data_IF_554735724248
#
_entry.id   IF_554735724248
#
_cell.length_a   1.000
_cell.length_b   1.000
_cell.length_c   1.000
_cell.angle_alpha   90.00
_cell.angle_beta   90.00
_cell.angle_gamma   90.00
#
_symmetry.space_group_name_H-M   'P 1'
#
loop_
_entity.id
_entity.type
_entity.pdbx_description
1 polymer ?
#
# COMPACT_ATOMS: atom_id res chain seq x y z
N UNK A 1 -0.13 -18.93 15.79
CA UNK A 1 0.17 -17.66 14.66
C UNK A 1 -0.89 -16.77 15.09
N UNK A 2 -0.67 -15.77 13.97
CA UNK A 2 -1.62 -14.84 13.58
C UNK A 2 -3.17 -14.47 13.70
N UNK A 3 -3.26 -15.74 13.01
CA UNK A 3 -4.58 -16.11 12.93
C UNK A 3 -5.55 -17.06 14.53
N UNK A 4 -4.90 -17.54 15.41
CA UNK A 4 -4.96 -17.21 16.66
C UNK A 4 -5.29 -15.84 17.00
N UNK A 5 -5.39 -15.26 16.49
CA UNK A 5 -5.82 -13.58 17.42
C UNK A 5 -4.56 -13.11 18.52
N UNK A 6 -3.46 -13.49 18.19
CA UNK A 6 -2.46 -13.43 18.63
C UNK A 6 -0.96 -12.50 18.36
N UNK A 7 -1.07 -11.94 17.41
CA UNK A 7 -0.27 -10.88 16.70
C UNK A 7 -0.10 -9.55 17.44
N UNK A 8 1.28 -8.62 18.12
CA UNK A 8 1.13 -7.76 18.96
C UNK A 8 1.18 -8.26 20.18
N UNK A 9 1.14 -9.16 20.66
CA UNK A 9 0.64 -10.04 22.10
C UNK A 9 1.83 -9.76 23.31
N UNK A 10 3.17 -9.25 22.59
CA UNK A 10 4.33 -9.51 22.97
C UNK A 10 4.17 -8.07 23.96
N UNK A 11 3.76 -9.00 25.45
CA UNK A 11 3.82 -7.28 26.47
C UNK A 11 5.28 -6.42 26.55
N UNK A 12 5.33 -5.16 26.82
CA UNK A 12 5.85 -3.91 27.14
C UNK A 12 6.93 -4.45 28.10
N UNK A 13 6.90 -5.29 29.41
CA UNK A 13 7.16 -5.66 29.79
C UNK A 13 8.86 -6.53 29.25
N UNK A 14 8.21 -7.10 28.30
CA UNK A 14 9.77 -7.94 27.43
C UNK A 14 10.64 -6.97 27.16
N UNK A 15 10.47 -5.14 27.07
CA UNK A 15 11.81 -4.40 27.00
C UNK A 15 12.18 -3.60 28.22
N UNK A 16 11.49 -4.09 29.68
CA UNK A 16 12.19 -3.79 30.98
C UNK A 16 13.36 -4.75 31.31
N UNK A 17 13.93 -4.30 31.85
CA UNK A 17 15.63 -5.28 32.36
C UNK A 17 15.28 -5.88 33.65
N UNK A 18 13.71 -5.39 34.58
CA UNK A 18 13.69 -5.80 35.53
C UNK A 18 12.54 -6.57 36.05
N UNK A 19 11.81 -6.52 34.60
CA UNK A 19 10.46 -7.43 34.71
C UNK A 19 10.85 -8.62 33.32
N UNK A 20 9.33 -9.44 33.82
CA UNK A 20 8.92 -10.52 32.87
C UNK A 20 10.15 -11.77 33.01
N UNK A 21 9.35 -13.06 32.16
CA UNK A 21 10.48 -14.17 31.99
C UNK A 21 11.57 -13.86 30.90
N UNK A 22 11.63 -12.52 29.93
CA UNK A 22 12.95 -12.43 29.34
C UNK A 22 13.88 -11.48 29.46
N UNK A 23 13.47 -10.98 30.78
CA UNK A 23 14.70 -9.74 31.42
C UNK A 23 16.56 -9.64 30.79
N UNK A 24 16.81 -11.01 31.26
CA UNK A 24 17.90 -11.45 30.55
C UNK A 24 18.53 -10.66 29.04
N UNK A 25 17.13 -10.55 27.98
CA UNK A 25 17.56 -9.77 26.57
C UNK A 25 16.82 -8.44 26.75
N UNK A 26 16.19 -7.86 27.55
CA UNK A 26 15.27 -6.56 27.96
C UNK A 26 15.85 -5.69 27.11
N UNK A 27 17.10 -4.90 27.14
CA UNK A 27 18.19 -4.14 27.18
C UNK A 27 18.30 -4.25 25.91
N UNK A 28 18.67 -5.84 25.14
CA UNK A 28 19.15 -5.51 24.29
C UNK A 28 17.89 -5.42 22.75
N UNK A 29 16.28 -6.02 23.54
CA UNK A 29 15.09 -5.79 22.60
C UNK A 29 15.02 -4.21 22.68
N UNK A 30 15.04 -3.46 23.55
CA UNK A 30 15.35 -1.96 24.12
C UNK A 30 15.59 -1.17 22.93
N UNK A 31 17.50 -1.43 23.35
CA UNK A 31 18.24 -0.66 22.31
C UNK A 31 17.00 -0.99 20.77
N UNK A 32 17.22 -2.30 20.01
CA UNK A 32 17.07 -2.35 18.84
C UNK A 32 16.02 -1.97 18.33
N UNK A 33 14.96 -1.90 18.78
CA UNK A 33 13.99 -1.29 18.92
C UNK A 33 13.83 0.48 18.70
N UNK A 34 14.72 0.82 19.23
CA UNK A 34 15.11 2.30 19.35
C UNK A 34 15.77 2.54 17.92
N UNK A 35 16.82 1.85 17.52
CA UNK A 35 17.34 2.11 16.59
C UNK A 35 16.76 2.11 15.34
N UNK A 36 15.83 1.06 15.22
CA UNK A 36 14.87 1.10 14.33
C UNK A 36 14.16 2.14 14.08
N UNK A 37 13.54 3.22 15.55
CA UNK A 37 12.60 3.52 15.13
C UNK A 37 12.89 4.51 14.88
N UNK A 38 14.51 5.02 15.10
CA UNK A 38 15.63 6.39 14.94
C UNK A 38 15.30 6.14 13.37
N UNK A 39 16.00 5.05 12.78
CA UNK A 39 16.67 4.84 11.74
C UNK A 39 15.46 5.50 10.64
N UNK A 40 13.95 5.13 10.79
CA UNK A 40 12.50 4.69 10.40
C UNK A 40 12.73 6.27 10.32
N UNK A 41 12.07 7.08 11.10
CA UNK A 41 12.29 8.45 11.14
C UNK A 41 13.17 9.15 10.37
N UNK A 42 14.96 8.51 10.08
CA UNK A 42 15.89 9.43 9.44
C UNK A 42 15.19 8.93 7.80
N UNK A 43 14.99 7.78 7.70
CA UNK A 43 14.93 7.50 5.82
C UNK A 43 13.56 8.67 5.95
N UNK A 44 12.30 8.30 6.56
CA UNK A 44 11.22 9.04 6.09
C UNK A 44 11.21 10.71 6.24
N UNK A 45 12.09 11.03 7.14
CA UNK A 45 12.86 12.73 6.65
C UNK A 45 13.69 12.84 5.57
N UNK A 46 14.76 12.01 5.16
CA UNK A 46 15.23 11.92 3.77
C UNK A 46 13.80 12.19 2.48
N UNK A 47 12.65 10.92 2.66
CA UNK A 47 11.70 11.05 1.41
C UNK A 47 10.79 12.50 1.63
N UNK A 48 11.06 12.78 2.78
CA UNK A 48 10.49 14.33 3.36
C UNK A 48 11.04 15.31 2.31
N UNK A 49 11.97 15.51 2.85
CA UNK A 49 12.99 16.50 2.36
C UNK A 49 13.05 16.18 0.96
N UNK A 50 13.67 15.07 0.25
CA UNK A 50 13.71 15.07 -1.22
C UNK A 50 12.60 15.88 -2.02
N UNK A 51 10.97 15.66 -1.75
CA UNK A 51 10.00 16.59 -2.18
C UNK A 51 9.86 17.63 -1.91
N UNK A 52 10.03 18.08 -0.63
CA UNK A 52 9.97 19.92 -0.04
C UNK A 52 10.25 20.63 -1.41
N UNK A 53 9.24 21.25 -2.00
CA UNK A 53 9.25 22.27 -2.98
C UNK A 53 9.70 23.61 -2.89
N UNK A 54 9.92 24.18 -1.33
CA UNK A 54 10.50 25.47 -0.43
C UNK A 54 12.11 25.37 -1.06
N UNK A 55 12.59 23.43 -1.61
CA UNK A 55 14.36 23.91 -1.79
C UNK A 55 14.49 23.68 -2.78
N UNK A 56 14.76 24.75 -4.35
CA UNK A 56 14.82 24.63 -5.47
C UNK A 56 15.75 23.43 -5.59
N UNK A 57 16.32 22.46 -5.00
CA UNK A 57 17.21 21.61 -5.08
C UNK A 57 16.94 20.27 -5.10
N UNK A 58 15.46 20.24 -4.35
CA UNK A 58 15.24 18.99 -3.76
C UNK A 58 14.41 17.83 -5.73
N UNK A 59 14.48 16.63 -5.27
CA UNK A 59 13.91 16.09 -6.48
C UNK A 59 12.58 16.75 -6.71
N UNK A 60 11.53 17.02 -5.77
CA UNK A 60 10.40 17.34 -6.23
C UNK A 60 10.27 18.86 -6.86
N UNK A 61 11.02 19.96 -6.28
CA UNK A 61 11.22 21.19 -7.07
C UNK A 61 11.96 20.48 -8.44
N UNK A 62 12.38 19.85 -8.80
CA UNK A 62 12.90 19.52 -10.22
C UNK A 62 12.16 18.73 -11.07
N UNK A 63 11.31 18.15 -10.53
CA UNK A 63 10.28 16.85 -10.91
C UNK A 63 9.56 18.21 -11.25
N UNK A 64 8.72 19.08 -10.84
CA UNK A 64 7.66 19.96 -11.39
C UNK A 64 8.09 21.04 -11.95
N UNK A 65 9.25 21.55 -12.18
CA UNK A 65 10.04 22.88 -13.21
C UNK A 65 10.28 21.80 -14.56
N UNK A 66 10.34 20.55 -14.24
CA UNK A 66 11.07 19.45 -15.33
C UNK A 66 9.83 19.62 -16.57
N UNK A 67 10.42 18.47 -17.66
CA UNK A 67 9.40 18.59 -18.73
C UNK A 67 8.44 17.56 -18.04
N UNK A 68 6.83 18.59 -18.70
CA UNK A 68 5.49 17.84 -18.30
C UNK A 68 5.28 16.30 -18.47
N UNK A 69 5.41 16.41 -19.58
CA UNK A 69 5.21 14.77 -20.55
C UNK A 69 6.24 13.82 -19.85
N UNK A 70 7.41 14.15 -19.09
CA UNK A 70 8.71 13.30 -18.72
C UNK A 70 8.06 13.27 -17.34
N UNK A 71 7.28 13.85 -16.69
CA UNK A 71 6.67 14.13 -15.16
C UNK A 71 5.77 13.00 -15.21
N UNK A 72 4.55 13.19 -16.17
CA UNK A 72 3.28 12.44 -16.51
C UNK A 72 3.67 10.94 -16.37
N UNK A 73 4.99 10.48 -17.58
CA UNK A 73 5.29 9.57 -17.55
C UNK A 73 5.55 8.75 -16.58
N UNK A 74 6.55 9.47 -15.43
CA UNK A 74 7.32 9.33 -14.45
C UNK A 74 5.98 8.40 -13.71
N UNK A 75 5.13 9.32 -13.27
CA UNK A 75 3.59 8.91 -12.53
C UNK A 75 2.39 7.83 -13.12
N UNK A 76 2.02 7.42 -14.52
CA UNK A 76 1.91 6.37 -14.84
C UNK A 76 2.80 4.88 -14.65
N UNK A 77 3.50 5.01 -15.28
CA UNK A 77 4.55 4.28 -14.61
C UNK A 77 4.78 3.79 -13.66
N UNK A 78 4.48 4.67 -12.00
CA UNK A 78 4.79 4.13 -10.62
C UNK A 78 2.91 3.85 -10.70
N UNK A 79 1.92 3.90 -11.45
CA UNK A 79 0.98 3.72 -11.16
C UNK A 79 0.64 1.90 -11.80
N UNK A 80 1.44 1.85 -12.93
CA UNK A 80 1.31 0.95 -13.39
C UNK A 80 2.32 -0.07 -12.54
N UNK A 81 3.37 -0.11 -12.25
CA UNK A 81 4.45 -0.81 -11.68
C UNK A 81 3.35 -1.44 -10.30
N UNK A 82 3.42 -0.08 -9.65
CA UNK A 82 1.91 -0.83 -8.57
C UNK A 82 1.18 -1.31 -8.81
N UNK A 83 0.17 -1.10 -9.50
CA UNK A 83 -1.05 -2.33 -9.68
C UNK A 83 -0.91 -3.37 -10.10
N UNK A 84 0.13 -3.47 -11.10
CA UNK A 84 0.82 -4.79 -11.71
C UNK A 84 1.53 -5.86 -11.05
N UNK A 85 2.86 -5.42 -11.31
CA UNK A 85 3.91 -6.03 -10.42
C UNK A 85 4.25 -6.22 -8.94
N UNK A 86 3.93 -5.25 -8.41
CA UNK A 86 4.18 -5.04 -6.93
C UNK A 86 2.77 -5.27 -6.47
N UNK A 87 1.65 -5.10 -6.58
CA UNK A 87 0.58 -5.27 -5.50
C UNK A 87 -0.37 -7.04 -6.20
N UNK A 88 -0.37 -6.94 -7.40
CA UNK A 88 -1.24 -7.71 -8.21
C UNK A 88 -0.21 -9.00 -7.79
N UNK A 89 1.16 -8.93 -8.37
CA UNK A 89 2.17 -9.84 -8.07
C UNK A 89 3.12 -10.16 -6.84
N UNK A 90 3.80 -9.52 -6.64
CA UNK A 90 4.73 -9.77 -5.44
C UNK A 90 3.93 -9.47 -4.31
N UNK A 91 2.70 -8.77 -3.94
CA UNK A 91 2.27 -8.29 -2.55
C UNK A 91 0.82 -9.33 -2.65
N UNK A 92 0.21 -9.93 -3.50
CA UNK A 92 -1.11 -10.78 -3.13
C UNK A 92 -0.70 -12.18 -4.23
N UNK A 93 -0.32 -12.35 -5.66
CA UNK A 93 -0.13 -13.41 -5.81
C UNK A 93 0.98 -14.42 -5.13
N UNK A 94 1.66 -13.76 -4.32
CA UNK A 94 2.76 -14.56 -4.10
C UNK A 94 2.35 -15.39 -2.51
N UNK A 95 1.31 -14.86 -1.69
CA UNK A 95 0.96 -15.40 -0.52
C UNK A 95 -0.07 -16.52 -0.84
N UNK A 96 -0.85 -16.14 -2.10
CA UNK A 96 -2.02 -16.62 -2.51
C UNK A 96 -1.38 -18.14 -3.21
N UNK A 97 -0.74 -17.71 -3.94
CA UNK A 97 -0.16 -19.26 -4.57
C UNK A 97 0.84 -19.84 -2.97
N UNK A 98 1.37 -19.49 -2.61
CA UNK A 98 2.35 -20.73 -1.05
C UNK A 98 0.88 -21.11 -0.64
N UNK A 99 -0.02 -20.01 -0.24
CA UNK A 99 -0.47 -20.40 0.80
C UNK A 99 -0.19 -19.92 2.54
N UNK A 100 1.02 -19.34 2.27
CA UNK A 100 2.23 -19.01 3.53
C UNK A 100 1.79 -17.88 4.43
N UNK A 101 1.24 -17.85 5.90
CA UNK A 101 1.44 -16.82 6.48
C UNK A 101 2.42 -15.85 6.63
N UNK A 102 3.54 -16.47 6.10
CA UNK A 102 5.04 -16.04 6.20
C UNK A 102 5.13 -15.11 4.92
N UNK A 103 4.48 -15.68 3.90
CA UNK A 103 4.49 -14.47 2.47
C UNK A 103 3.60 -13.71 2.59
N UNK A 104 2.77 -13.32 3.32
CA UNK A 104 1.62 -12.13 3.37
C UNK A 104 2.61 -11.08 3.94
N UNK A 105 2.39 -9.42 3.24
CA UNK A 105 3.09 -8.17 3.76
C UNK A 105 3.35 -7.97 5.27
N UNK A 106 2.21 -8.24 6.09
CA UNK A 106 2.29 -7.96 7.02
C UNK A 106 1.79 -8.89 8.30
N UNK A 107 2.71 -9.99 8.24
CA UNK A 107 1.94 -11.33 8.19
C UNK A 107 2.48 -11.50 9.93
N UNK A 108 3.32 -10.31 10.59
CA UNK A 108 3.29 -10.22 11.90
C UNK A 108 2.00 -9.55 13.11
N UNK A 109 1.45 -8.73 12.03
CA UNK A 109 0.98 -7.95 12.72
C UNK A 109 -0.79 -8.33 11.98
N UNK A 110 -0.84 -9.17 11.38
CA UNK A 110 -2.44 -9.50 10.82
C UNK A 110 -2.47 -7.93 10.14
N UNK A 111 -1.89 -7.02 9.59
CA UNK A 111 -2.13 -5.72 9.26
C UNK A 111 -2.50 -5.76 7.64
N UNK A 112 -1.98 -6.79 6.85
CA UNK A 112 -2.01 -6.90 5.26
C UNK A 112 -3.37 -6.76 4.72
N UNK A 113 -4.52 -6.83 5.26
CA UNK A 113 -6.03 -5.85 5.17
C UNK A 113 -5.74 -4.78 4.49
N UNK A 114 -5.12 -3.95 5.55
CA UNK A 114 -4.86 -2.78 5.78
C UNK A 114 -4.13 -1.79 4.83
N UNK A 115 -3.09 -2.70 4.16
CA UNK A 115 -2.05 -2.57 3.73
C UNK A 115 -2.42 -2.47 1.85
N UNK A 116 -3.45 -3.13 1.79
CA UNK A 116 -3.66 -3.50 0.16
C UNK A 116 -5.13 -2.57 -0.17
N UNK A 117 -5.67 -2.20 1.08
CA UNK A 117 -6.54 -0.68 1.42
C UNK A 117 -5.92 0.95 1.08
N UNK A 118 -4.18 0.48 1.65
CA UNK A 118 -3.25 1.42 1.55
C UNK A 118 -2.97 1.92 0.38
N UNK A 119 -2.59 0.85 -0.50
CA UNK A 119 -2.04 0.70 -2.29
C UNK A 119 -3.19 1.66 -2.88
N UNK A 120 -4.44 0.62 -2.54
CA UNK A 120 -4.88 0.64 -3.69
C UNK A 120 -5.82 2.50 -3.69
N UNK A 121 -5.95 2.94 -2.46
CA UNK A 121 -6.12 4.38 -1.80
C UNK A 121 -5.29 4.92 -2.36
N UNK A 122 -3.96 5.20 -2.58
CA UNK A 122 -2.51 5.57 -3.33
C UNK A 122 -2.55 5.50 -4.33
N UNK A 123 -3.11 4.88 -5.16
CA UNK A 123 -3.81 4.54 -7.00
C UNK A 123 -5.13 5.81 -6.79
N UNK A 124 -5.72 5.90 -6.66
CA UNK A 124 -7.00 6.43 -6.19
C UNK A 124 -6.98 7.67 -5.93
N UNK A 125 -5.85 8.35 -5.10
CA UNK A 125 -5.38 9.57 -4.86
C UNK A 125 -4.49 10.61 -5.78
N UNK A 126 -3.76 9.65 -6.39
CA UNK A 126 -3.12 10.22 -7.67
C UNK A 126 -3.99 10.26 -8.70
N UNK A 127 -4.79 9.27 -9.39
CA UNK A 127 -5.72 9.29 -10.03
C UNK A 127 -6.82 10.48 -9.85
N UNK A 128 -7.14 10.75 -9.13
CA UNK A 128 -7.93 12.22 -8.56
C UNK A 128 -7.61 13.22 -8.03
N UNK A 129 -6.36 13.46 -8.09
CA UNK A 129 -5.32 14.39 -7.66
C UNK A 129 -5.97 15.59 -5.97
N UNK A 130 -6.62 13.89 -5.40
CA UNK A 130 -7.31 14.28 -3.95
C UNK A 130 -6.25 13.62 -2.79
N UNK A 131 -5.93 14.16 -1.90
CA UNK A 131 -5.43 13.41 -0.73
C UNK A 131 -6.40 13.94 0.69
N UNK A 132 -6.99 13.25 1.38
CA UNK A 132 -7.25 13.70 2.77
C UNK A 132 -6.36 13.06 3.56
N UNK A 133 -5.27 14.49 4.57
CA UNK A 133 -4.72 13.96 5.51
C UNK A 133 -5.25 13.68 6.76
N UNK A 134 -4.55 13.02 7.91
CA UNK A 134 -4.91 13.18 9.20
C UNK A 134 -5.52 13.93 9.76
N UNK A 135 -4.41 15.57 9.86
CA UNK A 135 -4.70 16.76 9.82
C UNK A 135 -5.14 17.23 8.45
N UNK A 136 -6.34 18.05 9.18
CA UNK A 136 -6.92 18.41 7.12
C UNK A 136 -6.24 19.67 6.61
N UNK A 137 -5.13 20.34 7.70
CA UNK A 137 -4.51 20.94 7.38
C UNK A 137 -3.64 20.70 5.82
N UNK A 138 -3.23 19.27 5.93
CA UNK A 138 -2.16 19.33 4.70
C UNK A 138 -2.98 18.31 3.59
N UNK A 139 -4.40 18.47 3.55
CA UNK A 139 -5.60 18.02 2.35
C UNK A 139 -4.96 18.98 1.43
N UNK A 140 -4.89 17.59 -0.23
CA UNK A 140 -4.44 18.09 -1.01
C UNK A 140 -5.79 18.05 -2.32
N UNK A 141 -5.80 18.71 -2.94
CA UNK A 141 -6.99 18.72 -3.96
C UNK A 141 -6.85 19.65 -5.60
N UNK A 142 -6.61 18.82 -6.45
CA UNK A 142 -5.89 19.91 -7.89
C UNK A 142 -6.58 18.83 -8.99
N UNK A 143 -6.28 18.95 -10.18
CA UNK A 143 -6.14 17.99 -11.48
C UNK A 143 -5.76 16.93 -10.77
N UNK A 144 -6.15 15.37 -10.88
CA UNK A 144 -5.31 14.16 -10.86
C UNK A 144 -5.26 13.95 -12.59
N UNK A 145 -4.52 13.00 -12.53
CA UNK A 145 -3.99 11.88 -13.81
C UNK A 145 -5.58 11.90 -14.72
N UNK A 146 -6.78 11.65 -14.38
CA UNK A 146 -8.06 11.74 -14.87
C UNK A 146 -8.46 12.97 -15.49
N UNK A 147 -8.18 14.28 -15.12
CA UNK A 147 -8.19 15.47 -15.61
C UNK A 147 -7.71 15.21 -17.08
N UNK A 148 -6.64 14.83 -17.45
CA UNK A 148 -5.50 14.85 -18.15
C UNK A 148 -6.70 13.83 -19.41
N UNK A 149 -6.86 12.39 -19.12
CA UNK A 149 -7.15 11.88 -19.76
C UNK A 149 -8.41 11.83 -20.21
N UNK A 150 -9.42 12.06 -19.34
CA UNK A 150 -10.64 12.86 -20.21
C UNK A 150 -10.87 13.63 -21.36
N UNK A 151 -9.82 14.81 -21.47
CA UNK A 151 -9.29 15.54 -21.89
C UNK A 151 -9.25 14.43 -23.50
N UNK A 152 -8.31 13.93 -23.43
CA UNK A 152 -7.95 12.77 -24.58
C UNK A 152 -8.78 11.53 -24.90
N UNK A 153 -9.37 10.99 -23.42
CA UNK A 153 -10.33 10.21 -24.36
C UNK A 153 -11.42 10.31 -23.01
N UNK A 154 -12.64 10.21 -23.28
CA UNK A 154 -13.60 10.66 -21.89
C UNK A 154 -13.71 9.20 -21.62
N UNK A 155 -13.63 8.15 -22.64
CA UNK A 155 -14.24 6.94 -22.65
C UNK A 155 -13.63 5.82 -22.03
N UNK A 156 -12.39 6.04 -21.52
CA UNK A 156 -10.85 5.42 -21.50
C UNK A 156 -10.80 5.89 -19.89
N UNK A 157 -11.17 7.16 -19.74
CA UNK A 157 -10.80 7.76 -18.10
C UNK A 157 -11.91 7.31 -17.51
N UNK A 158 -13.58 7.02 -17.96
CA UNK A 158 -14.72 6.58 -17.09
C UNK A 158 -13.76 5.32 -16.94
N UNK A 159 -13.35 4.42 -17.75
CA UNK A 159 -12.93 3.03 -17.64
C UNK A 159 -12.00 3.18 -16.60
N UNK A 160 -11.28 3.78 -16.54
CA UNK A 160 -10.07 3.65 -15.76
C UNK A 160 -10.79 3.83 -14.98
N UNK A 161 -11.41 4.54 -14.17
CA UNK A 161 -11.86 5.53 -12.84
C UNK A 161 -12.66 4.27 -12.05
N UNK A 162 -13.28 3.27 -12.95
CA UNK A 162 -14.35 2.39 -12.47
C UNK A 162 -13.61 1.28 -12.19
N UNK A 163 -12.69 0.79 -12.76
CA UNK A 163 -11.50 -0.24 -12.58
C UNK A 163 -10.60 0.25 -11.21
N UNK A 164 -10.26 1.22 -11.05
CA UNK A 164 -9.78 1.75 -9.75
C UNK A 164 -11.00 1.68 -8.78
N UNK A 165 -11.70 2.35 -8.83
CA UNK A 165 -12.78 2.40 -7.94
C UNK A 165 -13.19 0.86 -7.51
N UNK A 166 -13.15 -0.58 -8.68
CA UNK A 166 -13.47 -1.90 -8.68
C UNK A 166 -12.53 -2.65 -7.30
N UNK A 167 -10.82 -1.85 -8.26
CA UNK A 167 -10.13 -2.27 -6.89
C UNK A 167 -9.85 -2.38 -5.73
N UNK A 168 -10.18 -0.91 -5.31
CA UNK A 168 -10.11 -0.54 -3.92
C UNK A 168 -11.34 -1.45 -3.42
N UNK A 169 -12.80 -1.50 -4.01
CA UNK A 169 -13.87 -2.02 -3.47
C UNK A 169 -13.22 -3.21 -2.96
N UNK A 170 -13.02 -4.16 -3.70
CA UNK A 170 -12.49 -5.66 -3.70
C UNK A 170 -10.98 -5.32 -2.67
N UNK A 171 -10.32 -4.45 -2.42
CA UNK A 171 -9.49 -4.76 -1.25
C UNK A 171 -10.10 -4.41 0.25
N UNK A 172 -11.03 -3.72 -0.04
CA UNK A 172 -12.17 -3.49 1.43
C UNK A 172 -12.61 -3.86 1.73
N UNK A 173 -13.14 -5.45 0.65
CA UNK A 173 -13.72 -6.39 1.02
C UNK A 173 -12.92 -7.51 1.98
N UNK A 174 -11.64 -7.46 1.74
CA UNK A 174 -10.69 -8.01 2.31
C UNK A 174 -10.54 -8.15 3.77
N UNK A 175 -10.88 -7.29 4.33
CA UNK A 175 -10.70 -6.34 5.93
C UNK A 175 -11.62 -8.11 6.59
N UNK A 176 -11.40 -8.23 7.75
CA UNK A 176 -11.96 -8.88 8.41
C UNK A 176 -13.32 -9.05 9.07
N UNK A 177 -14.15 -9.59 9.12
CA UNK A 177 -15.48 -9.22 9.43
C UNK A 177 -15.90 -10.67 10.49
N UNK A 178 -16.89 -10.51 11.55
CA UNK A 178 -17.52 -12.04 11.88
C UNK A 178 -17.44 -12.56 11.26
N UNK A 179 -17.57 -12.91 9.68
CA UNK A 179 -17.86 -14.16 9.04
C UNK A 179 -16.35 -13.95 8.02
N UNK A 180 -16.11 -13.55 7.65
CA UNK A 180 -14.57 -12.77 7.38
C UNK A 180 -13.63 -12.90 7.96
N UNK A 181 -12.76 -14.40 7.73
CA UNK A 181 -11.15 -14.04 8.66
C UNK A 181 -10.08 -13.15 8.44
N UNK A 182 -9.34 -12.84 8.98
CA UNK A 182 -7.95 -12.14 8.63
C UNK A 182 -7.08 -13.20 7.39
N UNK A 183 -6.25 -12.11 6.60
CA UNK A 183 -5.82 -12.82 5.60
C UNK A 183 -5.15 -13.62 5.00
N UNK A 184 -4.56 -13.96 6.17
CA UNK A 184 -3.83 -15.51 6.34
C UNK A 184 -4.51 -16.35 5.72
N UNK A 185 -5.73 -16.52 6.33
CA UNK A 185 -7.28 -17.61 6.31
C UNK A 185 -7.98 -17.30 4.71
N UNK A 186 -7.91 -16.05 4.56
CA UNK A 186 -8.25 -15.90 3.12
C UNK A 186 -7.75 -16.61 2.43
N UNK A 187 -6.05 -16.66 2.46
CA UNK A 187 -4.89 -17.05 1.32
C UNK A 187 -4.72 -18.63 1.44
N UNK A 188 -5.05 -19.33 3.04
CA UNK A 188 -4.74 -20.66 3.55
C UNK A 188 -5.26 -21.37 2.54
N UNK A 189 -5.03 -23.05 2.06
CA UNK A 189 -4.93 -23.62 0.97
C UNK A 189 -6.22 -24.02 1.39
N UNK A 190 -7.00 -24.32 0.50
CA UNK A 190 -8.76 -25.23 0.63
C UNK A 190 -9.45 -24.27 1.12
N UNK A 191 -8.99 -22.96 1.46
CA UNK A 191 -10.33 -21.70 2.04
C UNK A 191 -10.79 -21.53 0.05
N UNK A 192 -11.36 -22.27 -0.70
CA UNK A 192 -11.47 -21.82 -1.89
C UNK A 192 -12.61 -20.46 -2.37
N UNK A 193 -13.48 -20.05 -0.96
CA UNK A 193 -14.38 -19.13 -1.33
C UNK A 193 -12.89 -17.53 -0.49
N UNK A 194 -12.20 -17.60 0.29
CA UNK A 194 -10.96 -16.60 0.51
C UNK A 194 -9.87 -16.37 -0.54
N UNK A 195 -9.45 -17.64 -1.43
CA UNK A 195 -8.62 -17.56 -2.12
C UNK A 195 -9.58 -16.42 -3.56
N UNK A 196 -10.56 -16.49 -4.05
CA UNK A 196 -11.39 -16.45 -4.87
C UNK A 196 -11.77 -15.26 -4.70
N UNK A 197 -12.12 -14.70 -3.22
CA UNK A 197 -11.53 -12.50 -3.16
C UNK A 197 -10.47 -12.43 -3.14
N UNK A 198 -9.08 -12.59 -2.72
CA UNK A 198 -8.11 -12.66 -2.83
C UNK A 198 -8.07 -12.63 -4.25
N UNK A 199 -8.08 -13.62 -5.52
CA UNK A 199 -7.66 -13.55 -6.81
C UNK A 199 -8.84 -12.69 -7.37
N UNK A 200 -9.69 -12.16 -7.20
CA UNK A 200 -10.67 -11.32 -7.18
C UNK A 200 -9.56 -9.92 -7.54
N UNK A 201 -9.14 -9.37 -6.45
CA UNK A 201 -8.23 -8.71 -6.48
C UNK A 201 -7.45 -8.40 -7.17
N UNK A 202 -6.08 -9.55 -7.54
CA UNK A 202 -5.25 -9.62 -8.22
C UNK A 202 -5.53 -9.66 -9.77
N UNK A 203 -6.71 -10.30 -10.38
CA UNK A 203 -7.27 -10.19 -11.66
C UNK A 203 -8.08 -8.71 -11.88
N UNK A 204 -8.66 -7.95 -11.20
CA UNK A 204 -8.89 -6.20 -11.12
C UNK A 204 -7.38 -5.68 -11.25
N UNK A 205 -6.46 -5.47 -10.45
CA UNK A 205 -5.23 -4.91 -10.68
C UNK A 205 -4.72 -5.08 -11.55
N UNK A 206 -4.68 -6.15 -12.61
CA UNK A 206 -4.02 -6.73 -13.79
C UNK A 206 -4.94 -6.13 -14.92
N UNK A 207 -5.95 -6.18 -14.92
CA UNK A 207 -7.06 -5.24 -15.90
C UNK A 207 -6.72 -3.52 -15.70
N UNK A 208 -6.39 -3.28 -14.02
CA UNK A 208 -6.06 -1.96 -13.88
C UNK A 208 -4.88 -1.31 -14.51
N UNK A 209 -3.70 -2.05 -14.19
CA UNK A 209 -2.31 -2.36 -14.78
C UNK A 209 -2.19 -1.58 -16.23
N UNK A 210 -3.25 -3.13 -17.27
CA UNK A 210 -3.39 -2.79 -18.91
C UNK A 210 -4.00 -1.26 -19.33
N UNK A 211 -5.17 -1.31 -18.83
CA UNK A 211 -5.83 0.20 -19.20
C UNK A 211 -5.10 1.45 -18.98
N UNK A 212 -4.09 1.34 -17.64
CA UNK A 212 -3.06 2.54 -17.32
C UNK A 212 -1.67 2.60 -18.55
N UNK A 213 -1.98 1.16 -19.11
CA UNK A 213 -1.00 1.28 -20.18
C UNK A 213 -1.23 1.93 -21.52
N UNK A 214 -2.42 1.93 -21.86
CA UNK A 214 -3.46 2.58 -22.93
C UNK A 214 -2.98 4.17 -22.72
N UNK A 215 -2.58 4.45 -21.70
CA UNK A 215 -2.76 5.83 -21.62
C UNK A 215 -1.55 6.28 -22.02
N UNK A 216 -0.48 5.25 -21.76
CA UNK A 216 0.82 5.51 -22.28
C UNK A 216 1.11 5.48 -23.57
N UNK A 217 0.69 4.29 -24.27
CA UNK A 217 0.99 3.82 -25.86
C UNK A 217 -0.10 4.99 -26.56
#
# INVERSE_FOLDING_TARGET
PPSAHLPGQRSYTDYLADKGPHAAHADRRAQYLRLLGEGLIDDLTQVRDAWDLSDPSSYGSKFVAGDSSAAIEKILRGMITLSGSEFAGERLQVALDSGDQEDEHSCFSDNTHRDMVGDAKGIQNVWRGTYAALDSANDVSGPGVQALVEELDPALAAEIGAQIAKSLQLAEALRPTPTDPAFDELISRGNTAGNAKVQALIDSLRVQAKLLERVYD
#
